data_IF_511646178149
#
_entry.id   IF_511646178149
#
_cell.length_a   1.000
_cell.length_b   1.000
_cell.length_c   1.000
_cell.angle_alpha   90.00
_cell.angle_beta   90.00
_cell.angle_gamma   90.00
#
_symmetry.space_group_name_H-M   'P 1'
#
loop_
_entity.id
_entity.type
_entity.pdbx_description
1 polymer ?
#
# COMPACT_ATOMS: atom_id res chain seq x y z
N UNK A 1 -7.22 20.07 13.64
CA UNK A 1 -6.61 20.63 13.98
C UNK A 1 -6.77 22.07 12.69
N UNK A 2 -6.37 23.10 13.35
CA UNK A 2 -6.05 24.68 11.96
C UNK A 2 -4.87 24.90 12.23
N UNK A 3 -3.94 24.49 11.49
CA UNK A 3 -2.94 25.11 10.94
C UNK A 3 -2.48 26.63 10.65
N UNK A 4 -1.73 27.09 11.60
CA UNK A 4 -1.50 28.59 11.48
C UNK A 4 -0.53 29.43 10.42
N UNK A 5 0.42 28.35 10.84
CA UNK A 5 2.09 28.65 10.15
C UNK A 5 2.55 27.29 10.42
N UNK A 6 3.57 26.88 8.91
CA UNK A 6 4.45 25.78 8.97
C UNK A 6 5.24 25.63 10.18
N UNK A 7 5.12 24.41 10.26
CA UNK A 7 6.61 23.85 11.64
C UNK A 7 7.36 23.92 11.14
N UNK A 8 8.27 24.20 12.05
CA UNK A 8 9.56 23.84 11.20
C UNK A 8 10.33 22.90 10.93
N UNK A 9 9.91 21.67 10.83
CA UNK A 9 10.49 21.08 9.92
C UNK A 9 8.89 19.87 9.98
N UNK A 10 8.18 19.32 8.58
CA UNK A 10 7.39 18.11 8.33
C UNK A 10 7.58 17.37 7.33
N UNK A 11 6.78 16.71 7.50
CA UNK A 11 6.55 15.35 6.39
C UNK A 11 5.43 15.74 4.96
N UNK A 12 5.70 16.28 3.69
CA UNK A 12 5.35 17.06 2.73
C UNK A 12 5.11 15.94 1.85
N UNK A 13 3.36 15.98 1.20
CA UNK A 13 3.04 15.03 0.71
C UNK A 13 2.40 15.67 -0.58
N UNK A 14 2.33 15.77 -1.77
CA UNK A 14 2.02 16.03 -2.74
C UNK A 14 0.77 14.89 -3.37
N UNK A 15 -0.48 15.46 -3.16
CA UNK A 15 -1.06 14.33 -3.49
C UNK A 15 -2.26 14.44 -4.73
N UNK A 16 -1.79 13.69 -5.32
CA UNK A 16 -2.31 13.60 -6.74
C UNK A 16 -3.68 13.01 -6.74
N UNK A 17 -4.10 12.81 -8.29
CA UNK A 17 -5.48 12.82 -8.75
C UNK A 17 -5.45 11.08 -9.50
N UNK A 18 -4.34 10.15 -8.56
CA UNK A 18 -3.90 9.27 -9.16
C UNK A 18 -4.97 8.13 -9.72
N UNK A 19 -5.61 8.20 -8.17
CA UNK A 19 -7.07 7.18 -8.44
C UNK A 19 -8.19 7.67 -9.04
N UNK A 20 -8.26 9.03 -9.81
CA UNK A 20 -9.24 9.16 -10.45
C UNK A 20 -10.67 10.10 -9.30
N UNK A 21 -10.10 10.17 -8.55
CA UNK A 21 -11.05 10.72 -7.19
C UNK A 21 -10.75 12.20 -6.45
N UNK A 22 -12.05 12.49 -6.21
CA UNK A 22 -11.43 13.99 -6.06
C UNK A 22 -10.86 14.12 -4.47
N UNK A 23 -10.08 14.96 -3.92
CA UNK A 23 -9.34 15.22 -3.04
C UNK A 23 -10.83 14.91 -1.47
N UNK A 24 -11.56 15.69 -1.82
CA UNK A 24 -13.20 15.54 -0.65
C UNK A 24 -13.52 14.31 -0.63
N UNK A 25 -13.82 13.39 -1.19
CA UNK A 25 -13.64 11.99 -1.33
C UNK A 25 -12.58 11.16 -0.88
N UNK A 26 -11.07 11.58 -1.18
CA UNK A 26 -10.61 10.72 -0.05
C UNK A 26 -10.32 11.11 1.00
N UNK A 27 -10.12 12.66 1.28
CA UNK A 27 -10.42 12.83 2.50
C UNK A 27 -12.04 12.40 3.11
N UNK A 28 -12.97 11.69 2.61
CA UNK A 28 -13.65 11.22 3.90
C UNK A 28 -13.27 9.64 4.01
N UNK A 29 -13.00 9.30 2.81
CA UNK A 29 -12.42 7.57 3.71
C UNK A 29 -11.48 7.64 4.55
N UNK A 30 -10.68 8.36 4.40
CA UNK A 30 -10.21 8.86 5.67
C UNK A 30 -10.54 9.52 6.53
N UNK A 31 -11.26 10.07 7.10
CA UNK A 31 -12.31 10.17 7.70
C UNK A 31 -13.09 9.21 8.79
N UNK A 32 -13.26 8.06 7.68
CA UNK A 32 -14.00 6.92 7.82
C UNK A 32 -12.83 6.08 8.43
N UNK A 33 -11.91 5.78 8.27
CA UNK A 33 -10.69 4.68 9.09
C UNK A 33 -10.18 5.38 9.57
N UNK A 34 -9.92 6.79 10.41
CA UNK A 34 -9.61 7.67 11.28
C UNK A 34 -10.83 7.16 12.57
N UNK A 35 -11.70 7.31 12.59
CA UNK A 35 -13.02 6.88 13.14
C UNK A 35 -13.48 5.65 13.68
N UNK A 36 -13.05 4.86 12.83
CA UNK A 36 -12.72 3.43 12.82
C UNK A 36 -11.17 2.76 14.02
N UNK A 37 -10.12 3.53 13.46
CA UNK A 37 -9.22 3.17 14.08
C UNK A 37 -9.08 4.07 15.53
N UNK A 38 -10.09 4.76 16.09
CA UNK A 38 -9.86 5.49 17.55
C UNK A 38 -8.64 6.91 17.24
N UNK A 39 -9.03 7.38 16.18
CA UNK A 39 -7.91 8.72 15.39
C UNK A 39 -7.01 8.24 14.65
N UNK A 40 -6.62 7.49 14.42
CA UNK A 40 -5.34 6.64 13.28
C UNK A 40 -6.10 6.28 12.11
N UNK A 41 -5.12 6.55 10.90
CA UNK A 41 -5.69 6.09 10.01
C UNK A 41 -4.13 6.27 8.91
N UNK A 42 -4.09 5.38 8.17
CA UNK A 42 -3.10 5.15 6.83
C UNK A 42 -3.48 6.03 5.92
N UNK A 43 -1.91 6.67 5.32
CA UNK A 43 -1.91 7.48 4.02
C UNK A 43 -0.90 6.78 3.27
N UNK A 44 -1.58 6.10 1.91
CA UNK A 44 -0.44 5.06 0.81
C UNK A 44 0.26 6.45 0.15
N UNK A 45 1.58 6.04 -0.03
CA UNK A 45 2.60 6.57 -0.58
C UNK A 45 3.75 5.83 -1.63
N UNK A 46 4.01 6.24 -1.95
CA UNK A 46 5.12 5.56 -3.48
C UNK A 46 6.57 6.19 -3.00
N UNK A 47 6.90 7.21 -1.85
CA UNK A 47 7.97 6.93 -1.45
C UNK A 47 8.42 6.40 -0.18
N UNK A 48 9.56 5.95 0.44
CA UNK A 48 10.35 5.43 1.33
C UNK A 48 10.48 6.50 2.27
N UNK A 49 10.49 7.15 3.60
CA UNK A 49 10.85 7.89 3.82
C UNK A 49 12.51 7.53 4.59
N UNK A 50 12.34 6.30 5.01
CA UNK A 50 13.85 5.70 5.43
C UNK A 50 13.99 6.41 6.98
N UNK A 51 15.00 6.66 7.67
CA UNK A 51 15.32 6.92 8.74
C UNK A 51 14.69 8.48 8.88
N UNK A 52 14.59 9.28 7.84
CA UNK A 52 14.15 10.71 8.17
C UNK A 52 13.48 11.39 8.90
N UNK A 53 11.97 10.57 9.12
CA UNK A 53 10.71 10.24 9.54
C UNK A 53 10.87 10.55 11.01
N UNK A 54 11.56 9.34 11.25
CA UNK A 54 12.13 9.03 12.79
C UNK A 54 13.01 10.28 13.32
N UNK A 55 14.21 10.78 12.42
CA UNK A 55 14.75 11.53 13.01
C UNK A 55 14.26 12.95 13.32
N UNK A 56 13.45 13.56 12.19
CA UNK A 56 12.81 14.73 12.36
C UNK A 56 12.10 14.56 13.64
N UNK A 57 10.98 13.89 13.98
CA UNK A 57 10.19 14.01 15.01
C UNK A 57 11.49 13.73 15.93
N UNK A 58 12.13 13.22 16.38
CA UNK A 58 13.25 12.76 17.63
C UNK A 58 14.05 14.33 17.87
N UNK A 59 13.57 14.94 16.58
CA UNK A 59 14.50 16.40 17.26
C UNK A 59 13.45 17.41 17.30
N UNK A 60 12.02 17.77 16.95
CA UNK A 60 11.20 18.69 17.12
C UNK A 60 10.03 17.67 18.18
N UNK A 61 10.19 16.94 18.30
CA UNK A 61 9.29 15.87 19.50
C UNK A 61 7.45 15.62 18.89
N UNK A 62 7.10 16.26 18.09
CA UNK A 62 6.43 15.89 17.06
C UNK A 62 6.44 16.30 15.65
N UNK A 63 5.93 15.07 14.62
CA UNK A 63 6.42 15.42 13.51
C UNK A 63 4.62 15.43 12.68
N UNK A 64 4.76 16.56 11.74
CA UNK A 64 2.94 16.30 10.90
C UNK A 64 3.69 16.35 9.29
N UNK A 65 2.28 15.60 8.89
CA UNK A 65 1.78 15.63 7.87
C UNK A 65 1.07 16.47 7.16
N UNK A 66 1.98 17.30 6.10
CA UNK A 66 1.33 18.25 5.52
C UNK A 66 1.11 17.80 4.12
N UNK A 67 -0.26 18.15 3.56
CA UNK A 67 -0.93 17.62 2.00
C UNK A 67 -1.17 18.74 1.27
N UNK A 68 -0.46 18.52 0.03
CA UNK A 68 -0.63 19.39 -1.08
C UNK A 68 -1.37 19.01 -2.03
N UNK A 69 -2.49 19.77 -2.60
CA UNK A 69 -2.70 19.16 -4.16
C UNK A 69 -1.69 19.11 -4.87
N UNK A 70 -1.75 18.20 -5.99
CA UNK A 70 -0.67 18.43 -6.99
C UNK A 70 -1.01 19.30 -7.99
N UNK A 71 -0.21 20.36 -8.77
CA UNK A 71 -0.01 21.02 -9.84
C UNK A 71 -0.81 20.50 -10.70
N UNK A 72 -2.12 20.70 -11.66
CA UNK A 72 -3.22 19.72 -12.37
C UNK A 72 -2.42 19.87 -13.33
N UNK A 73 -1.32 20.13 -13.71
CA UNK A 73 -0.57 19.73 -15.43
C UNK A 73 -0.36 18.55 -15.70
N UNK A 74 -0.92 17.20 -14.68
CA UNK A 74 -0.69 16.04 -14.82
C UNK A 74 -1.96 15.56 -16.40
N UNK A 75 -1.46 15.66 -17.48
CA UNK A 75 -2.14 15.05 -18.60
C UNK A 75 -2.98 13.96 -17.80
N UNK A 76 -4.35 14.05 -18.49
CA UNK A 76 -5.32 12.70 -18.23
C UNK A 76 -4.70 11.20 -18.84
N UNK A 77 -3.41 10.90 -18.06
CA UNK A 77 -2.91 9.48 -18.28
C UNK A 77 -4.20 8.66 -19.28
N UNK A 78 -4.08 7.95 -20.72
CA UNK A 78 -4.68 7.56 -21.29
C UNK A 78 -5.33 6.04 -20.42
N UNK A 79 -6.39 6.46 -20.04
CA UNK A 79 -6.99 5.47 -18.75
C UNK A 79 -6.76 4.33 -19.89
N UNK A 80 -6.11 3.40 -20.17
CA UNK A 80 -6.14 1.98 -19.97
C UNK A 80 -6.64 1.78 -18.75
N UNK A 81 -7.31 0.87 -18.37
CA UNK A 81 -7.89 0.07 -16.58
C UNK A 81 -6.27 -0.44 -16.60
N UNK A 82 -5.36 0.43 -15.62
CA UNK A 82 -4.44 -0.15 -15.09
C UNK A 82 -4.72 -0.93 -14.07
N UNK A 83 -4.40 -2.04 -13.66
CA UNK A 83 -4.47 -2.88 -12.43
C UNK A 83 -4.17 -2.26 -11.00
N UNK A 84 -5.36 -2.48 -10.08
CA UNK A 84 -4.92 -1.59 -8.91
C UNK A 84 -4.50 -2.97 -8.05
N UNK A 85 -3.89 -2.34 -7.27
CA UNK A 85 -3.27 -3.19 -6.21
C UNK A 85 -3.53 -2.82 -4.43
N UNK A 86 -4.03 -3.82 -4.27
CA UNK A 86 -4.70 -3.41 -2.94
C UNK A 86 -3.60 -4.08 -1.40
N UNK A 87 -3.28 -3.27 -1.11
CA UNK A 87 -2.35 -3.92 0.60
C UNK A 87 -3.34 -4.39 1.77
N UNK A 88 -2.58 -5.44 1.98
CA UNK A 88 -3.18 -5.54 3.27
C UNK A 88 -2.41 -6.29 4.51
N UNK A 89 -1.12 -6.26 3.75
CA UNK A 89 -0.28 -6.36 5.46
C UNK A 89 0.68 -5.16 5.13
N UNK A 90 1.35 -4.97 6.48
CA UNK A 90 3.01 -4.03 6.71
C UNK A 90 3.34 -4.94 7.45
N UNK A 91 4.94 -4.57 6.91
CA UNK A 91 6.61 -5.13 7.27
C UNK A 91 6.75 -3.64 8.99
N UNK A 92 6.93 -4.51 9.92
CA UNK A 92 7.09 -4.07 11.36
C UNK A 92 8.48 -3.43 11.39
N UNK A 93 9.10 -3.30 12.38
CA UNK A 93 10.54 -2.84 12.55
C UNK A 93 11.40 -4.00 13.18
N UNK A 94 10.79 -5.27 13.56
CA UNK A 94 11.97 -6.41 13.59
C UNK A 94 11.70 -7.35 12.10
N UNK A 95 10.88 -6.74 10.84
CA UNK A 95 10.70 -7.42 9.60
C UNK A 95 9.35 -8.00 9.34
N UNK A 96 8.74 -8.49 10.59
CA UNK A 96 7.59 -9.34 10.05
C UNK A 96 6.39 -8.44 9.86
N UNK A 97 6.07 -9.50 8.77
CA UNK A 97 4.50 -9.09 8.43
C UNK A 97 3.28 -9.08 8.81
N UNK A 98 2.85 -8.17 9.38
CA UNK A 98 1.49 -7.67 10.19
C UNK A 98 0.65 -7.72 9.17
N UNK A 99 -1.21 -8.08 9.34
CA UNK A 99 -2.19 -7.13 9.08
C UNK A 99 -2.12 -5.92 9.48
N UNK A 100 -3.01 -5.50 8.09
CA UNK A 100 -3.15 -4.08 8.11
C UNK A 100 -4.39 -4.04 9.14
N UNK A 101 -4.76 -2.92 9.93
CA UNK A 101 -6.02 -3.07 10.50
C UNK A 101 -7.26 -3.30 9.51
N UNK A 102 -8.33 -3.68 9.68
CA UNK A 102 -9.59 -4.21 8.70
C UNK A 102 -10.27 -3.46 7.98
N UNK A 103 -9.99 -2.21 8.89
CA UNK A 103 -10.97 -0.90 8.36
C UNK A 103 -9.89 0.06 7.32
N UNK A 104 -8.42 -0.52 7.27
CA UNK A 104 -7.77 0.55 5.98
C UNK A 104 -7.78 0.22 4.73
N UNK A 105 -8.22 1.37 3.74
CA UNK A 105 -8.35 0.55 2.53
C UNK A 105 -6.63 1.37 1.78
N UNK A 106 -5.98 1.25 1.35
CA UNK A 106 -4.91 1.54 0.73
C UNK A 106 -4.59 0.63 -0.81
N UNK A 107 -4.29 1.66 -1.45
CA UNK A 107 -4.73 0.98 -3.16
C UNK A 107 -3.41 1.61 -3.72
N UNK A 108 -2.86 1.07 -4.99
CA UNK A 108 -1.63 1.77 -5.45
C UNK A 108 -2.00 1.35 -7.32
N UNK A 109 -1.35 1.91 -7.83
CA UNK A 109 -1.21 1.04 -9.37
C UNK A 109 0.12 0.15 -9.56
N UNK A 110 -0.66 -1.11 -10.05
CA UNK A 110 0.12 -2.30 -10.38
C UNK A 110 1.71 -2.14 -11.22
N UNK A 111 2.04 -1.10 -12.09
CA UNK A 111 2.68 -1.01 -12.50
C UNK A 111 3.45 0.48 -12.06
N UNK A 112 4.40 1.01 -12.23
CA UNK A 112 5.31 1.83 -12.11
C UNK A 112 5.35 2.95 -13.46
N UNK A 113 5.57 4.45 -13.50
CA UNK A 113 5.49 5.12 -14.51
C UNK A 113 6.61 4.30 -15.74
N UNK A 114 7.11 4.25 -15.16
CA UNK A 114 9.00 3.19 -16.15
C UNK A 114 8.18 1.95 -16.44
N UNK A 115 6.75 1.53 -16.61
CA UNK A 115 6.35 0.58 -16.51
C UNK A 115 6.65 -1.21 -16.43
N UNK A 116 7.82 -0.86 -15.17
CA UNK A 116 8.07 -1.99 -14.06
C UNK A 116 6.84 -2.40 -13.35
N UNK A 117 7.06 -3.69 -12.63
CA UNK A 117 5.60 -4.40 -11.37
C UNK A 117 6.68 -2.99 -10.36
N UNK A 118 5.19 -2.48 -9.38
CA UNK A 118 5.40 -2.01 -8.02
C UNK A 118 5.51 -3.33 -7.12
N UNK A 119 7.25 -3.13 -6.53
CA UNK A 119 7.59 -4.52 -5.97
C UNK A 119 6.97 -3.40 -4.33
N UNK A 120 6.83 -2.52 -4.12
CA UNK A 120 7.24 -1.43 -3.03
C UNK A 120 5.78 -0.62 -3.00
N UNK A 121 5.37 -0.20 -1.77
CA UNK A 121 4.71 0.73 -1.47
C UNK A 121 4.96 0.99 -0.24
N UNK A 122 4.40 2.06 0.64
CA UNK A 122 4.60 2.40 1.85
C UNK A 122 3.63 3.68 1.87
N UNK A 123 3.24 3.74 3.49
CA UNK A 123 1.87 4.67 4.31
C UNK A 123 2.79 5.07 5.21
N UNK A 124 2.25 6.56 5.34
CA UNK A 124 1.99 6.92 6.74
C UNK A 124 1.25 6.89 7.72
N UNK A 125 1.42 6.31 8.97
CA UNK A 125 0.68 6.55 10.07
C UNK A 125 0.28 7.58 10.40
N UNK A 126 -0.75 7.97 10.09
CA UNK A 126 -1.76 9.51 10.51
C UNK A 126 -2.05 9.30 11.99
N UNK A 127 -2.34 10.40 12.78
CA UNK A 127 -3.68 10.39 13.33
C UNK A 127 -4.27 11.80 13.88
N UNK A 128 -4.77 11.82 14.23
CA UNK A 128 -5.80 13.32 14.02
C UNK A 128 -7.18 12.84 15.67
N UNK A 129 -6.87 13.90 16.71
CA UNK A 129 -7.94 13.58 17.63
C UNK A 129 -9.22 14.09 17.02
N UNK A 130 -9.36 14.97 15.91
CA UNK A 130 -10.44 15.81 15.44
C UNK A 130 -11.37 15.25 14.47
N UNK A 131 -12.06 15.44 13.59
CA UNK A 131 -12.19 15.14 12.59
C UNK A 131 -11.39 16.23 11.11
N UNK A 132 -11.27 15.13 10.34
CA UNK A 132 -10.26 15.35 9.03
C UNK A 132 -11.12 16.99 8.47
N UNK A 133 -10.86 17.71 8.27
CA UNK A 133 -11.39 18.73 7.40
C UNK A 133 -10.09 19.62 6.51
N UNK A 134 -10.43 19.50 5.27
CA UNK A 134 -10.11 20.24 3.93
C UNK A 134 -10.16 21.83 4.18
N UNK A 135 -8.69 21.84 4.10
CA UNK A 135 -8.52 23.31 3.85
C UNK A 135 -7.54 24.26 4.93
N UNK A 136 -6.63 25.24 4.34
CA UNK A 136 -5.93 25.88 5.28
C UNK A 136 -5.42 27.12 4.55
N UNK A 137 -5.17 27.93 5.40
CA UNK A 137 -4.83 29.20 4.93
C UNK A 137 -3.30 28.88 4.48
N UNK A 138 -2.43 28.23 4.90
CA UNK A 138 -0.91 27.95 5.23
C UNK A 138 -0.91 27.63 3.67
N UNK A 139 0.55 28.07 3.06
CA UNK A 139 0.97 27.54 2.03
C UNK A 139 2.72 27.07 2.15
N UNK A 140 2.64 26.00 1.61
CA UNK A 140 4.73 26.00 1.70
C UNK A 140 4.85 26.02 0.62
N UNK A 141 6.40 26.83 0.10
CA UNK A 141 6.95 27.40 -0.94
C UNK A 141 8.37 26.12 -0.90
N UNK A 142 8.55 25.90 -1.64
CA UNK A 142 9.49 24.78 -2.32
C UNK A 142 10.90 25.64 -2.00
N UNK A 143 11.07 26.64 -2.64
CA UNK A 143 12.32 27.64 -2.21
C UNK A 143 12.98 27.32 -0.85
N UNK A 144 12.06 27.36 -0.13
CA UNK A 144 12.53 27.81 1.41
C UNK A 144 12.53 26.50 2.27
N UNK A 145 12.65 25.51 1.41
CA UNK A 145 12.28 24.05 1.69
C UNK A 145 13.57 23.27 1.79
N UNK A 146 14.19 22.58 2.67
CA UNK A 146 15.23 21.23 2.21
C UNK A 146 15.04 20.10 2.45
N UNK A 147 15.79 19.09 2.21
CA UNK A 147 15.47 17.90 2.51
C UNK A 147 15.73 17.83 3.78
N UNK A 148 15.68 17.36 4.84
CA UNK A 148 15.72 16.66 5.94
C UNK A 148 17.03 15.95 6.04
N UNK A 149 17.38 14.97 5.00
CA UNK A 149 18.34 14.44 5.40
C UNK A 149 19.43 14.12 4.62
N UNK A 150 19.28 15.38 3.23
CA UNK A 150 20.41 15.67 2.56
C UNK A 150 20.91 17.14 2.14
N UNK A 151 19.96 18.14 3.02
CA UNK A 151 20.46 19.33 2.50
C UNK A 151 19.74 20.33 1.95
N UNK A 152 20.06 19.17 0.87
CA UNK A 152 19.11 19.18 -0.77
C UNK A 152 17.84 20.65 -1.16
N UNK A 153 17.73 21.40 -2.24
CA UNK A 153 16.51 21.63 -2.35
C UNK A 153 15.70 20.72 -2.56
N UNK A 154 14.60 20.65 -2.97
CA UNK A 154 13.55 19.47 -2.96
C UNK A 154 13.34 19.10 -4.54
N UNK A 155 13.60 18.27 -5.57
CA UNK A 155 13.25 18.13 -6.91
C UNK A 155 11.72 18.31 -7.32
N UNK A 156 11.75 18.65 -8.75
CA UNK A 156 10.33 19.16 -8.89
C UNK A 156 9.18 17.82 -8.97
N UNK A 157 9.73 16.73 -8.79
CA UNK A 157 8.91 15.62 -8.99
C UNK A 157 8.56 14.64 -7.34
N UNK A 158 9.26 15.46 -6.33
CA UNK A 158 8.90 14.75 -4.64
C UNK A 158 7.53 14.19 -4.70
N UNK A 159 7.06 12.85 -4.20
CA UNK A 159 5.92 12.56 -3.91
C UNK A 159 5.37 12.92 -2.50
N UNK A 160 6.16 11.90 -1.59
CA UNK A 160 6.35 12.69 -0.30
C UNK A 160 7.86 12.39 0.43
N UNK A 161 7.83 13.26 1.22
CA UNK A 161 9.59 14.02 1.43
C UNK A 161 9.66 14.47 3.06
N UNK A 162 10.40 14.40 3.84
CA UNK A 162 10.61 15.16 5.19
C UNK A 162 11.50 16.41 5.12
N UNK A 163 10.74 17.52 5.50
CA UNK A 163 11.48 18.75 4.95
C UNK A 163 11.67 19.99 6.21
N UNK A 164 12.45 20.55 6.03
CA UNK A 164 12.96 21.78 7.46
C UNK A 164 12.73 23.07 6.57
N UNK A 165 12.39 23.73 7.15
CA UNK A 165 12.11 25.24 6.40
C UNK A 165 13.57 26.12 6.74
N UNK A 166 14.07 26.46 6.00
CA UNK A 166 15.25 27.35 6.25
C UNK A 166 15.52 28.90 6.14
N UNK A 167 13.97 29.78 6.53
CA UNK A 167 14.10 31.01 6.22
C UNK A 167 12.43 31.48 6.96
N UNK A 168 12.53 32.39 7.89
CA UNK A 168 11.20 33.03 7.95
C UNK A 168 10.81 34.34 7.78
N UNK A 169 11.63 34.87 6.79
CA UNK A 169 11.67 36.04 5.83
C UNK A 169 10.88 36.51 5.28
N UNK A 170 9.88 37.85 5.71
CA UNK A 170 8.34 38.43 5.13
C UNK A 170 8.31 38.33 3.85
N UNK A 171 9.31 37.94 2.66
CA UNK A 171 8.46 37.83 1.09
C UNK A 171 9.20 36.19 1.07
N UNK A 172 7.82 35.20 1.39
CA UNK A 172 8.13 34.26 0.03
C UNK A 172 7.37 34.40 -1.10
N UNK A 173 8.71 34.34 -1.83
CA UNK A 173 8.60 34.82 -3.32
C UNK A 173 8.62 33.36 -3.80
N UNK A 174 7.85 33.15 -5.10
CA UNK A 174 7.97 31.91 -6.01
C UNK A 174 6.92 30.88 -5.63
N UNK A 175 7.03 29.36 -5.42
CA UNK A 175 6.05 28.74 -6.05
C UNK A 175 5.07 28.16 -4.96
N UNK A 176 4.07 28.74 -4.93
CA UNK A 176 3.19 28.00 -3.33
C UNK A 176 2.21 26.88 -3.90
N UNK A 177 2.57 26.33 -2.83
CA UNK A 177 1.45 25.12 -2.80
C UNK A 177 0.61 25.41 -1.44
N UNK A 178 -0.66 24.95 -1.84
CA UNK A 178 -2.00 25.17 -0.90
C UNK A 178 -1.97 23.74 0.32
N UNK A 179 -1.50 23.96 1.47
CA UNK A 179 -1.73 22.76 2.16
C UNK A 179 -3.09 22.87 2.17
N UNK A 180 -3.72 21.36 2.05
CA UNK A 180 -5.37 21.22 2.28
C UNK A 180 -5.37 20.14 2.82
N UNK A 181 -4.76 19.45 3.51
CA UNK A 181 -4.87 18.38 4.88
C UNK A 181 -3.39 18.52 6.23
N UNK A 182 -3.65 19.01 7.19
CA UNK A 182 -2.86 18.59 8.22
C UNK A 182 -3.10 18.00 9.25
N UNK A 183 -2.56 17.07 9.57
CA UNK A 183 -2.30 15.68 10.65
C UNK A 183 -1.21 15.59 11.36
N UNK A 184 -1.05 14.89 12.85
CA UNK A 184 0.42 14.37 12.91
C UNK A 184 0.74 12.76 12.46
N UNK A 185 2.03 12.71 12.41
CA UNK A 185 2.49 11.40 12.30
C UNK A 185 2.70 10.75 13.89
N UNK A 186 2.01 9.41 14.10
CA UNK A 186 2.36 8.70 14.75
C UNK A 186 3.68 7.85 14.75
N UNK A 187 4.07 7.30 15.47
CA UNK A 187 5.03 5.76 15.62
C UNK A 187 4.54 4.88 15.17
N UNK A 188 5.05 3.96 13.61
CA UNK A 188 5.98 4.20 13.55
C UNK A 188 6.72 5.55 12.58
N UNK A 189 5.50 6.81 12.29
CA UNK A 189 5.69 7.42 11.30
C UNK A 189 5.14 7.36 9.60
N UNK A 190 6.02 5.56 9.41
CA UNK A 190 5.67 5.20 8.29
C UNK A 190 6.20 3.71 8.05
N UNK A 191 5.74 2.90 6.83
CA UNK A 191 5.38 1.43 7.55
C UNK A 191 5.80 1.06 5.77
N UNK A 192 6.78 0.02 5.77
CA UNK A 192 6.16 -0.35 4.25
C UNK A 192 5.23 -1.33 3.99
N UNK A 193 4.35 -1.51 3.36
CA UNK A 193 3.28 -2.10 2.94
C UNK A 193 3.90 -3.27 2.02
N UNK A 194 2.87 -4.85 2.48
CA UNK A 194 3.61 -6.05 2.14
C UNK A 194 1.84 -6.95 1.57
N UNK A 195 1.68 -7.97 1.24
CA UNK A 195 0.82 -8.66 0.61
C UNK A 195 -0.05 -8.05 -0.44
N UNK A 196 0.45 -7.27 -1.87
CA UNK A 196 -0.76 -6.55 -2.59
C UNK A 196 -1.21 -7.80 -3.47
N UNK A 197 -2.89 -7.47 -3.21
CA UNK A 197 -4.07 -8.46 -4.11
C UNK A 197 -4.42 -7.52 -5.04
N UNK A 198 -4.52 -8.04 -6.21
CA UNK A 198 -5.40 -7.46 -6.90
C UNK A 198 -6.24 -7.06 -7.24
N UNK A 199 -7.09 -6.13 -7.20
CA UNK A 199 -8.21 -5.50 -7.11
C UNK A 199 -9.13 -5.10 -8.36
N UNK A 200 -10.26 -5.80 -8.63
CA UNK A 200 -10.72 -6.08 -10.02
C UNK A 200 -11.30 -3.90 -9.97
N UNK A 201 -11.23 -3.84 -11.38
CA UNK A 201 -12.46 -2.62 -12.26
C UNK A 201 -13.42 -2.76 -10.94
N UNK A 202 -14.11 -3.32 -11.56
CA UNK A 202 -15.77 -3.70 -10.91
C UNK A 202 -15.62 -3.37 -9.29
N UNK A 203 -14.70 -3.70 -8.28
CA UNK A 203 -14.89 -3.89 -7.37
C UNK A 203 -14.21 -2.40 -6.46
N UNK A 204 -13.16 -1.53 -7.31
CA UNK A 204 -12.66 -0.50 -7.15
C UNK A 204 -13.86 0.41 -7.70
N UNK A 205 -14.46 0.17 -8.90
CA UNK A 205 -15.91 1.12 -9.09
C UNK A 205 -16.99 1.19 -8.05
N UNK A 206 -17.17 0.13 -7.41
CA UNK A 206 -17.99 0.11 -6.62
C UNK A 206 -17.35 0.41 -4.98
N UNK A 207 -16.15 0.60 -4.50
CA UNK A 207 -15.60 1.50 -3.98
C UNK A 207 -15.73 3.10 -4.27
N UNK A 208 -15.62 3.15 -5.42
CA UNK A 208 -15.61 4.56 -5.58
C UNK A 208 -17.15 5.13 -5.68
N UNK A 209 -17.46 4.56 -5.92
CA UNK A 209 -19.05 4.74 -5.78
C UNK A 209 -19.64 5.02 -4.54
N UNK A 210 -19.42 4.40 -3.62
CA UNK A 210 -19.76 4.15 -2.22
C UNK A 210 -19.23 5.92 -1.39
N UNK A 211 -18.26 5.56 -1.94
CA UNK A 211 -17.27 7.13 -1.07
C UNK A 211 -17.77 8.28 -2.17
N UNK A 212 -18.68 8.33 -3.22
CA UNK A 212 -18.64 9.28 -3.83
C UNK A 212 -20.25 10.31 -3.06
N UNK A 213 -21.08 8.90 -2.80
CA UNK A 213 -22.56 8.56 -2.63
C UNK A 213 -22.42 9.01 -0.46
N UNK A 214 -21.06 8.89 -0.28
CA UNK A 214 -21.04 8.94 1.23
C UNK A 214 -21.49 7.87 1.97
N UNK A 215 -21.83 6.57 1.34
CA UNK A 215 -22.43 5.50 2.16
C UNK A 215 -21.50 4.49 2.40
N UNK A 216 -21.45 5.09 4.42
CA UNK A 216 -20.35 4.55 4.81
C UNK A 216 -20.58 2.88 5.27
N UNK A 217 -21.65 2.52 5.23
CA UNK A 217 -22.08 0.88 5.86
C UNK A 217 -21.42 0.21 4.64
N UNK A 218 -21.66 0.65 3.17
CA UNK A 218 -21.83 0.11 2.01
C UNK A 218 -20.06 -0.03 1.48
N UNK A 219 -19.24 1.17 2.45
CA UNK A 219 -17.84 1.35 2.21
C UNK A 219 -17.42 0.14 2.83
N UNK A 220 -17.76 0.01 4.08
CA UNK A 220 -17.23 -0.81 5.58
C UNK A 220 -17.55 -2.20 4.82
N UNK A 221 -18.43 -2.69 4.46
CA UNK A 221 -18.51 -3.91 3.98
C UNK A 221 -17.83 -4.12 2.84
N UNK A 222 -17.80 -3.59 2.13
CA UNK A 222 -16.81 -3.91 0.63
C UNK A 222 -15.38 -3.67 0.88
N UNK A 223 -14.80 -2.67 2.48
CA UNK A 223 -13.38 -2.86 2.89
C UNK A 223 -13.18 -4.13 3.36
N UNK A 224 -14.14 -4.60 4.58
CA UNK A 224 -14.05 -6.52 5.27
C UNK A 224 -13.91 -7.30 3.76
N UNK A 225 -15.00 -7.19 2.94
CA UNK A 225 -15.22 -8.32 2.09
C UNK A 225 -13.44 -8.33 1.40
N UNK A 226 -13.00 -7.11 0.46
CA UNK A 226 -12.23 -7.11 -0.18
C UNK A 226 -10.52 -7.41 0.69
N UNK A 227 -10.67 -7.54 1.99
CA UNK A 227 -9.42 -7.50 3.00
C UNK A 227 -9.60 -9.15 3.61
N UNK A 228 -10.81 -9.70 3.90
CA UNK A 228 -10.88 -10.39 4.01
C UNK A 228 -11.64 -11.98 2.92
N UNK A 229 -10.85 -11.93 1.71
CA UNK A 229 -11.28 -12.69 0.92
C UNK A 229 -11.63 -14.19 1.33
N UNK A 230 -12.89 -14.84 0.77
CA UNK A 230 -13.25 -15.83 1.07
C UNK A 230 -12.07 -16.55 0.75
N UNK A 231 -11.72 -17.84 1.72
CA UNK A 231 -10.14 -18.69 1.26
C UNK A 231 -10.43 -19.71 -0.05
N UNK A 232 -11.25 -19.56 -0.68
CA UNK A 232 -11.60 -20.11 -2.07
C UNK A 232 -10.28 -19.27 -3.42
N UNK A 233 -9.67 -18.59 -2.64
CA UNK A 233 -8.27 -17.99 -3.64
C UNK A 233 -7.03 -18.53 -3.11
N UNK A 234 -7.21 -19.14 -1.77
CA UNK A 234 -5.97 -19.70 -1.08
C UNK A 234 -5.63 -21.18 -1.65
N UNK A 235 -6.78 -22.04 -2.40
CA UNK A 235 -6.67 -23.20 -2.91
C UNK A 235 -6.30 -23.66 -4.55
N UNK A 236 -6.44 -22.15 -5.26
CA UNK A 236 -6.84 -21.87 -6.76
C UNK A 236 -4.91 -21.98 -6.81
N UNK A 237 -4.16 -22.36 -6.61
CA UNK A 237 -2.42 -22.41 -6.43
C UNK A 237 -1.77 -23.78 -6.12
N UNK A 238 -2.22 -25.14 -6.50
CA UNK A 238 -1.74 -26.20 -7.05
C UNK A 238 -2.21 -27.56 -7.65
N UNK A 239 -2.82 -27.46 -8.37
CA UNK A 239 -3.40 -28.57 -8.77
C UNK A 239 -2.36 -29.48 -10.01
N UNK A 240 -1.49 -30.13 -9.08
CA UNK A 240 -0.93 -30.86 -9.53
C UNK A 240 -1.55 -31.77 -10.64
N UNK A 241 -1.56 -31.92 -12.26
CA UNK A 241 -2.14 -32.54 -12.91
C UNK A 241 -2.73 -34.30 -12.62
N UNK A 242 -4.10 -34.16 -12.22
CA UNK A 242 -4.22 -35.11 -11.89
C UNK A 242 -4.92 -36.18 -13.64
N UNK A 243 -4.00 -35.72 -14.43
CA UNK A 243 -4.54 -36.50 -16.15
C UNK A 243 -3.07 -36.83 -16.52
N UNK A 244 -1.91 -36.77 -15.98
CA UNK A 244 -0.52 -37.28 -16.33
C UNK A 244 -0.80 -38.59 -15.86
N UNK A 245 -1.49 -39.36 -16.64
CA UNK A 245 -0.95 -40.94 -16.78
C UNK A 245 -0.48 -41.04 -18.16
N UNK A 246 0.61 -41.60 -18.17
CA UNK A 246 1.07 -42.38 -19.48
C UNK A 246 -0.02 -43.97 -19.30
N UNK A 247 -1.08 -43.39 -19.79
CA UNK A 247 -1.38 -45.15 -20.21
C UNK A 247 -0.80 -45.52 -21.63
N UNK A 248 -1.36 -47.41 -21.73
CA UNK A 248 -0.31 -48.39 -22.63
C UNK A 248 0.28 -49.01 -22.20
N UNK A 249 0.14 -50.30 -22.01
CA UNK A 249 -0.70 -51.63 -22.28
C UNK A 249 0.77 -52.79 -22.00
N UNK A 250 -0.29 -53.66 -22.01
CA UNK A 250 -1.74 -54.84 -21.43
C UNK A 250 -1.57 -55.82 -20.68
N UNK A 251 -2.62 -56.11 -20.05
CA UNK A 251 -2.21 -57.78 -19.20
C UNK A 251 -1.70 -58.93 -20.33
N UNK A 252 -1.12 -59.90 -19.98
CA UNK A 252 -1.24 -61.53 -20.00
C UNK A 252 -0.99 -62.04 -18.77
N UNK A 253 -2.21 -62.92 -18.18
CA UNK A 253 -1.50 -64.03 -17.49
C UNK A 253 -1.94 -65.64 -18.31
N UNK A 254 -0.99 -66.54 -18.23
CA UNK A 254 -1.87 -67.80 -18.37
C UNK A 254 -0.37 -68.49 -18.21
N UNK A 255 -0.32 -69.79 -17.33
CA UNK A 255 0.80 -70.32 -16.91
C UNK A 255 1.28 -71.06 -15.84
N UNK A 256 -0.19 -72.35 -15.28
CA UNK A 256 0.29 -73.11 -14.45
C UNK A 256 -0.25 -74.69 -15.04
N UNK A 257 0.59 -75.25 -15.36
CA UNK A 257 0.96 -76.84 -15.68
C UNK A 257 2.13 -77.48 -15.47
N UNK A 258 1.77 -78.48 -14.48
CA UNK A 258 2.80 -79.25 -13.80
C UNK A 258 4.17 -80.35 -15.47
N UNK A 259 5.03 -80.86 -14.69
CA UNK A 259 5.66 -82.00 -15.46
C UNK A 259 6.93 -82.00 -14.78
N UNK A 260 7.29 -83.20 -14.32
CA UNK A 260 8.70 -83.94 -14.60
C UNK A 260 9.70 -83.23 -13.44
N UNK A 261 10.31 -84.09 -12.38
CA UNK A 261 11.28 -84.71 -11.59
C UNK A 261 11.99 -85.91 -12.69
N UNK A 262 13.19 -86.43 -12.52
CA UNK A 262 14.06 -85.93 -11.35
C UNK A 262 15.20 -85.97 -11.92
N UNK A 263 16.80 -85.63 -10.57
CA UNK A 263 17.35 -87.15 -10.51
C UNK A 263 18.71 -86.16 -9.59
N UNK A 264 18.94 -87.12 -8.52
CA UNK A 264 20.33 -87.41 -7.82
C UNK A 264 20.97 -86.20 -7.65
N UNK A 265 21.21 -86.24 -5.77
CA UNK A 265 22.37 -86.90 -4.68
C UNK A 265 23.47 -86.22 -4.95
N UNK A 266 24.27 -85.48 -3.95
CA UNK A 266 24.93 -86.57 -2.99
C UNK A 266 25.21 -85.43 -2.07
N UNK A 267 25.18 -86.06 -1.12
CA UNK A 267 26.20 -85.30 0.29
C UNK A 267 27.84 -85.53 0.44
N UNK A 268 28.25 -85.02 1.66
CA UNK A 268 28.64 -84.02 2.25
C UNK A 268 29.77 -83.81 3.00
N UNK A 269 30.03 -82.51 3.96
CA UNK A 269 30.94 -81.87 4.29
C UNK A 269 32.84 -83.24 4.77
N UNK A 270 33.73 -82.40 4.91
CA UNK A 270 33.79 -81.95 6.24
C UNK A 270 33.77 -80.60 6.62
#
# INVERSE_FOLDING_TARGET
MTLKHLPPAFCWTKIGSESGETLPTIVLRKEWERRLGGGRFLWGTSQSLGSSARGAAHRIGSLMALFSPASSNVKPADRKREDVLLWNAWIDVSGQVRPLPPHTFITSRKTLPSGRRREHHYALVCSSPTELSIGSRVKAYPEHLRNVCTGKPLGAAFGTVVVECIGRTSEQTGKRYPIALAVELEAPYFVRLAQPSVLKGRDLAAMHKASREGDFETWLELVKRFRNPPSIERERGFTRDLFDMPSVESATPLGNVAGAQPNFASRPRP
#
